data_IF_726043724532
#
_entry.id   IF_726043724532
#
_cell.length_a   1.000
_cell.length_b   1.000
_cell.length_c   1.000
_cell.angle_alpha   90.00
_cell.angle_beta   90.00
_cell.angle_gamma   90.00
#
_symmetry.space_group_name_H-M   'P 1'
#
loop_
_entity.id
_entity.type
_entity.pdbx_description
1 polymer ?
#
# COMPACT_ATOMS: atom_id res chain seq x y z
N UNK A 1 18.41 11.34 18.32
CA UNK A 1 19.71 10.57 18.37
C UNK A 1 19.13 9.12 19.37
N UNK A 2 18.28 8.98 20.21
CA UNK A 2 17.79 8.07 21.20
C UNK A 2 17.52 7.05 20.74
N UNK A 3 16.37 6.94 19.69
CA UNK A 3 15.33 6.61 19.09
C UNK A 3 16.54 5.05 17.65
N UNK A 4 17.79 6.08 17.71
CA UNK A 4 18.40 5.16 16.70
C UNK A 4 19.38 4.04 17.33
N UNK A 5 19.58 4.65 18.23
CA UNK A 5 20.52 3.39 19.10
C UNK A 5 20.15 2.44 20.03
N UNK A 6 18.42 2.38 20.04
CA UNK A 6 17.64 1.16 20.93
C UNK A 6 17.49 0.15 19.78
N UNK A 7 17.60 1.04 18.14
CA UNK A 7 16.69 0.16 16.93
C UNK A 7 18.15 -0.64 16.76
N UNK A 8 19.54 0.35 16.70
CA UNK A 8 20.75 -0.82 16.55
C UNK A 8 20.97 -1.84 17.52
N UNK A 9 20.82 -1.86 18.61
CA UNK A 9 21.39 -2.48 19.79
C UNK A 9 20.41 -3.91 19.97
N UNK A 10 19.35 -3.61 19.20
CA UNK A 10 18.17 -5.02 18.93
C UNK A 10 18.66 -6.16 17.15
N UNK A 11 19.66 -5.10 17.03
CA UNK A 11 19.57 -5.94 15.68
C UNK A 11 20.35 -7.07 15.88
N UNK A 12 21.24 -7.53 16.89
CA UNK A 12 22.17 -8.27 16.84
C UNK A 12 22.16 -9.66 17.43
N UNK A 13 22.10 -10.65 16.40
CA UNK A 13 21.64 -12.22 15.98
C UNK A 13 20.61 -12.62 15.63
N UNK A 14 20.89 -13.39 14.60
CA UNK A 14 19.84 -14.25 13.61
C UNK A 14 18.59 -14.42 14.27
N UNK A 15 18.17 -15.04 15.46
CA UNK A 15 17.05 -15.33 15.97
C UNK A 15 16.18 -13.77 16.49
N UNK A 16 16.71 -12.67 16.91
CA UNK A 16 16.66 -11.95 16.95
C UNK A 16 16.10 -10.95 16.17
N UNK A 17 15.97 -11.13 14.41
CA UNK A 17 15.55 -10.54 13.62
C UNK A 17 14.27 -10.64 13.67
N UNK A 18 13.87 -12.19 13.36
CA UNK A 18 12.58 -12.31 13.53
C UNK A 18 11.30 -12.06 14.52
N UNK A 19 11.99 -11.80 15.79
CA UNK A 19 11.34 -11.39 17.16
C UNK A 19 10.92 -10.10 16.73
N UNK A 20 11.89 -9.08 16.27
CA UNK A 20 12.35 -7.77 16.24
C UNK A 20 10.32 -7.04 15.66
N UNK A 21 10.55 -7.93 14.92
CA UNK A 21 8.96 -7.79 13.66
C UNK A 21 7.87 -7.70 14.58
N UNK A 22 7.73 -8.81 15.43
CA UNK A 22 6.72 -8.55 16.31
C UNK A 22 6.79 -7.54 17.36
N UNK A 23 7.74 -7.48 18.10
CA UNK A 23 8.11 -6.32 18.89
C UNK A 23 7.67 -4.80 17.92
N UNK A 24 7.86 -5.02 16.96
CA UNK A 24 7.46 -3.57 16.19
C UNK A 24 5.97 -3.90 15.81
N UNK A 25 5.27 -5.09 15.85
CA UNK A 25 3.97 -4.94 15.73
C UNK A 25 3.24 -3.99 17.14
N UNK A 26 3.42 -4.64 18.50
CA UNK A 26 3.45 -4.38 19.70
C UNK A 26 3.48 -2.98 19.61
N UNK A 27 4.61 -2.36 19.46
CA UNK A 27 4.86 -0.70 19.36
C UNK A 27 3.89 -0.52 18.53
N UNK A 28 3.63 -0.59 17.63
CA UNK A 28 2.60 0.12 16.31
C UNK A 28 1.17 -0.14 17.41
N UNK A 29 1.09 -0.94 17.62
CA UNK A 29 -0.67 -1.48 18.77
C UNK A 29 -0.61 -0.27 19.49
N UNK A 30 0.63 -0.71 20.50
CA UNK A 30 0.28 0.17 21.67
C UNK A 30 0.17 1.91 21.18
N UNK A 31 1.17 2.41 20.04
CA UNK A 31 1.13 3.58 19.90
C UNK A 31 -0.45 4.06 19.27
N UNK A 32 -1.23 3.33 18.63
CA UNK A 32 -2.29 3.66 17.98
C UNK A 32 -2.99 3.56 19.34
N UNK A 33 -3.26 2.93 20.09
CA UNK A 33 -4.01 2.76 21.35
C UNK A 33 -3.81 4.10 21.56
N UNK A 34 -2.80 4.71 21.79
CA UNK A 34 -2.66 5.81 22.87
C UNK A 34 -2.88 6.94 21.60
N UNK A 35 -3.19 6.75 20.52
CA UNK A 35 -2.95 7.78 19.33
C UNK A 35 -4.51 7.88 19.04
N UNK A 36 -5.37 6.94 19.22
CA UNK A 36 -6.26 6.55 19.16
C UNK A 36 -7.02 6.71 17.71
N UNK A 37 -6.39 6.60 16.66
CA UNK A 37 -5.81 6.45 15.63
C UNK A 37 -5.03 6.18 14.39
N UNK A 38 -5.03 5.07 13.88
CA UNK A 38 -4.24 4.65 12.92
C UNK A 38 -3.86 5.53 11.82
N UNK A 39 -4.65 6.39 11.36
CA UNK A 39 -4.45 7.17 10.12
C UNK A 39 -3.34 8.01 10.88
N UNK A 40 -3.72 8.74 11.59
CA UNK A 40 -2.53 9.53 12.30
C UNK A 40 -0.93 8.70 12.63
N UNK A 41 -0.86 7.92 13.06
CA UNK A 41 0.34 6.79 13.11
C UNK A 41 1.18 6.50 11.83
N UNK A 42 -0.12 6.06 10.88
CA UNK A 42 0.76 5.83 9.23
C UNK A 42 1.01 6.92 8.41
N UNK A 43 0.58 8.22 8.95
CA UNK A 43 0.63 9.20 8.46
C UNK A 43 2.15 10.09 8.96
N UNK A 44 2.34 9.95 9.95
CA UNK A 44 3.52 10.02 11.04
C UNK A 44 4.65 9.57 10.35
N UNK A 45 4.28 8.05 10.29
CA UNK A 45 5.81 7.19 9.41
C UNK A 45 5.70 7.78 7.93
N UNK A 46 4.68 7.94 7.12
CA UNK A 46 5.32 8.49 5.69
C UNK A 46 6.47 9.54 5.75
N UNK A 47 6.69 10.87 6.22
CA UNK A 47 7.49 11.29 5.63
C UNK A 47 8.98 10.34 6.28
N UNK A 48 8.96 9.92 7.34
CA UNK A 48 9.96 9.05 8.42
C UNK A 48 10.50 7.88 7.29
N UNK A 49 9.77 7.59 6.15
CA UNK A 49 10.17 6.67 5.39
C UNK A 49 10.92 6.98 4.16
N UNK A 50 10.07 8.32 3.73
CA UNK A 50 10.41 9.39 2.75
C UNK A 50 11.46 9.98 2.63
N UNK A 51 12.02 10.89 3.94
CA UNK A 51 13.79 10.89 4.33
C UNK A 51 14.63 9.78 4.75
N UNK A 52 14.45 8.22 5.04
CA UNK A 52 14.94 7.00 4.99
C UNK A 52 15.01 6.66 6.55
N UNK A 53 14.88 7.43 7.26
CA UNK A 53 14.75 6.98 8.84
C UNK A 53 14.12 5.72 9.28
N UNK A 54 12.92 5.27 8.11
CA UNK A 54 12.32 3.94 8.51
C UNK A 54 12.36 3.79 6.96
N UNK A 55 12.95 2.06 7.27
CA UNK A 55 12.47 1.47 5.69
C UNK A 55 11.12 0.92 5.38
N UNK A 56 10.70 1.03 4.42
CA UNK A 56 9.28 0.22 4.45
C UNK A 56 9.13 -1.43 4.62
N UNK A 57 9.61 -1.99 5.21
CA UNK A 57 10.53 -3.13 5.57
C UNK A 57 10.32 -3.33 6.73
N UNK A 58 10.38 -1.85 7.76
CA UNK A 58 10.15 -1.87 8.83
C UNK A 58 8.60 -1.24 9.60
N UNK A 59 8.22 -0.20 8.62
CA UNK A 59 7.19 -0.04 8.29
C UNK A 59 5.73 -1.26 8.27
N UNK A 60 6.32 -2.06 7.41
CA UNK A 60 5.00 -2.84 7.32
C UNK A 60 4.64 -3.54 8.76
N UNK A 61 5.65 -3.90 9.87
CA UNK A 61 5.31 -4.85 11.10
C UNK A 61 4.41 -3.76 11.95
N UNK A 62 5.05 -2.53 11.98
CA UNK A 62 4.38 -1.22 12.63
C UNK A 62 2.87 -0.81 12.37
N UNK A 63 3.03 -0.78 10.60
CA UNK A 63 1.38 -1.12 10.13
C UNK A 63 0.46 -2.29 10.54
N UNK A 64 0.89 -3.00 10.63
CA UNK A 64 -0.38 -4.05 10.94
C UNK A 64 -0.17 -4.41 12.43
N UNK A 65 0.66 -4.07 13.30
CA UNK A 65 0.35 -3.83 14.59
C UNK A 65 -0.64 -2.38 15.01
N UNK A 66 -0.55 -0.89 14.17
CA UNK A 66 -1.29 -0.19 14.15
C UNK A 66 -2.78 -0.92 14.23
N UNK A 67 -3.07 -1.45 12.69
CA UNK A 67 -4.50 -2.25 12.74
C UNK A 67 -5.11 -2.97 13.93
N UNK A 68 -3.80 -3.97 14.71
CA UNK A 68 -4.57 -4.59 15.92
C UNK A 68 -5.18 -3.50 16.74
N UNK A 69 -4.17 -2.91 17.06
CA UNK A 69 -4.37 -1.36 18.23
C UNK A 69 -5.98 -0.54 17.46
N UNK A 70 -6.12 -0.16 16.51
CA UNK A 70 -7.36 0.60 16.26
C UNK A 70 -8.54 -0.54 16.66
N UNK A 71 -8.65 -1.93 16.05
CA UNK A 71 -9.23 -3.25 16.59
C UNK A 71 -9.74 -3.09 18.10
N UNK A 72 -8.13 -2.80 19.18
CA UNK A 72 -8.73 -3.00 20.15
C UNK A 72 -9.46 -1.68 21.24
N UNK A 73 -8.87 -0.56 20.55
CA UNK A 73 -9.84 0.90 20.78
C UNK A 73 -11.53 0.37 20.24
N UNK A 74 -11.88 -0.52 19.08
CA UNK A 74 -13.16 -0.28 18.50
C UNK A 74 -13.71 -1.51 19.85
N UNK A 75 -12.93 -2.58 20.33
CA UNK A 75 -13.51 -3.27 21.35
C UNK A 75 -13.72 -2.30 22.72
N UNK A 76 -12.95 -1.51 22.72
CA UNK A 76 -13.18 -0.71 24.58
C UNK A 76 -14.25 0.56 24.10
N UNK A 77 -14.79 0.96 22.83
CA UNK A 77 -15.60 2.00 22.36
C UNK A 77 -17.06 0.78 22.59
N UNK A 78 -16.92 -0.10 22.24
CA UNK A 78 -18.03 -1.38 22.18
C UNK A 78 -18.46 -1.67 23.37
N UNK A 79 -17.79 -1.78 24.26
CA UNK A 79 -17.95 -1.51 25.85
C UNK A 79 -18.78 -0.62 26.30
N UNK A 80 -18.79 0.43 25.92
CA UNK A 80 -19.23 1.99 26.32
C UNK A 80 -20.78 1.80 25.66
N UNK A 81 -21.12 0.51 25.17
CA UNK A 81 -22.71 0.82 24.46
C UNK A 81 -23.22 0.17 25.73
N UNK A 82 -24.82 0.99 25.42
CA UNK A 82 -25.62 0.38 26.58
C UNK A 82 -26.82 -1.26 25.50
N UNK A 83 -27.36 -2.09 26.15
CA UNK A 83 -28.20 -2.46 26.07
C UNK A 83 -28.35 -2.97 24.81
N UNK A 84 -29.07 -3.74 23.89
CA UNK A 84 -29.31 -4.30 22.74
C UNK A 84 -27.61 -4.05 21.87
N UNK A 85 -27.29 -2.71 21.59
CA UNK A 85 -26.57 -2.42 20.92
C UNK A 85 -25.20 -2.79 21.44
N UNK A 86 -24.85 -3.00 22.32
CA UNK A 86 -23.61 -3.78 23.36
C UNK A 86 -23.74 -5.09 22.49
N UNK A 87 -23.84 -6.37 22.44
CA UNK A 87 -23.86 -7.32 22.15
C UNK A 87 -23.84 -7.48 20.29
N UNK A 88 -24.26 -6.36 19.17
CA UNK A 88 -23.78 -6.18 18.27
C UNK A 88 -22.46 -5.36 17.78
N UNK A 89 -22.60 -4.35 18.58
CA UNK A 89 -21.23 -3.45 18.61
C UNK A 89 -20.12 -4.33 18.57
N UNK A 90 -19.98 -4.99 19.96
CA UNK A 90 -18.95 -6.79 20.37
C UNK A 90 -18.77 -6.99 19.45
N UNK A 91 -19.94 -7.64 18.54
CA UNK A 91 -19.77 -8.84 17.50
C UNK A 91 -18.84 -8.27 16.04
N UNK A 92 -19.04 -6.97 15.64
CA UNK A 92 -18.53 -6.71 14.53
C UNK A 92 -17.02 -6.24 15.09
N UNK A 93 -16.57 -5.79 16.43
CA UNK A 93 -15.38 -5.50 16.80
C UNK A 93 -14.45 -6.76 16.94
N UNK A 94 -15.54 -8.01 17.58
CA UNK A 94 -14.46 -9.15 17.42
C UNK A 94 -14.02 -9.94 16.32
N UNK A 95 -15.14 -10.02 15.04
CA UNK A 95 -14.63 -9.62 14.02
C UNK A 95 -13.59 -9.02 13.10
N UNK A 96 -13.76 -7.68 13.47
CA UNK A 96 -12.66 -7.20 12.89
C UNK A 96 -10.89 -7.34 13.68
N UNK A 97 -11.31 -7.72 14.78
CA UNK A 97 -10.18 -8.19 15.58
C UNK A 97 -9.81 -9.48 14.92
N UNK A 98 -10.19 -10.34 15.04
CA UNK A 98 -10.00 -12.05 14.10
C UNK A 98 -9.51 -11.62 12.99
N UNK A 99 -10.28 -11.12 12.04
CA UNK A 99 -9.58 -10.60 10.62
C UNK A 99 -8.21 -10.01 10.64
N UNK A 100 -8.05 -8.63 11.33
CA UNK A 100 -6.55 -8.91 11.32
C UNK A 100 -5.90 -9.17 12.08
N UNK A 101 -5.54 -10.35 13.11
CA UNK A 101 -5.08 -11.31 13.73
C UNK A 101 -5.03 -12.72 13.01
N UNK A 102 -6.24 -12.62 11.65
CA UNK A 102 -5.97 -13.77 11.30
C UNK A 102 -5.11 -13.42 9.75
N UNK A 103 -5.36 -12.16 9.79
CA UNK A 103 -4.24 -11.67 8.22
C UNK A 103 -3.27 -11.67 8.70
N UNK A 104 -2.62 -11.09 9.87
CA UNK A 104 -0.94 -11.47 10.48
C UNK A 104 -1.13 -12.58 10.49
N UNK A 105 -1.37 -13.78 11.02
CA UNK A 105 -0.76 -15.10 10.69
C UNK A 105 -0.82 -15.97 9.21
N UNK A 106 -1.87 -15.24 8.52
CA UNK A 106 -1.59 -15.93 7.16
C UNK A 106 -0.30 -15.14 6.60
N UNK A 107 -0.15 -13.51 6.26
CA UNK A 107 0.82 -13.46 5.55
C UNK A 107 2.06 -12.46 6.35
N UNK A 108 2.03 -12.43 7.59
CA UNK A 108 3.19 -12.42 8.14
C UNK A 108 4.70 -13.52 8.39
N UNK A 109 4.37 -14.35 8.99
CA UNK A 109 5.16 -15.38 9.29
C UNK A 109 6.05 -15.86 8.36
N UNK A 110 5.36 -15.95 7.07
CA UNK A 110 5.68 -16.52 5.63
C UNK A 110 6.48 -15.64 4.95
N UNK A 111 8.26 -15.78 5.42
CA UNK A 111 8.80 -14.34 4.83
C UNK A 111 8.80 -14.37 3.14
N UNK A 112 7.97 -15.72 2.33
CA UNK A 112 7.50 -15.28 0.63
C UNK A 112 6.17 -14.15 0.92
N UNK A 113 5.36 -14.67 1.63
CA UNK A 113 4.10 -13.81 1.76
C UNK A 113 4.28 -12.62 1.67
N UNK A 114 5.46 -11.77 3.05
CA UNK A 114 5.77 -10.38 3.35
C UNK A 114 6.19 -9.68 2.27
N UNK A 115 6.74 -10.52 0.88
CA UNK A 115 7.59 -10.01 0.03
C UNK A 115 7.25 -9.12 -1.09
N UNK A 116 5.37 -9.71 -1.03
CA UNK A 116 4.31 -9.42 -2.32
C UNK A 116 3.51 -7.76 -1.69
N UNK A 117 3.18 -7.71 -0.21
CA UNK A 117 2.33 -6.28 0.00
C UNK A 117 3.69 -5.42 0.10
N UNK A 118 4.78 -5.94 0.40
CA UNK A 118 6.13 -5.08 0.89
C UNK A 118 6.37 -4.49 -0.82
N UNK A 119 6.97 -5.14 -1.98
CA UNK A 119 6.56 -5.07 -3.59
C UNK A 119 5.67 -4.64 -4.14
N UNK A 120 4.38 -4.36 -4.09
CA UNK A 120 3.57 -3.49 -4.53
C UNK A 120 3.22 -2.37 -4.23
N UNK A 121 3.83 -2.03 -2.52
CA UNK A 121 3.68 -0.66 -2.25
C UNK A 121 4.58 -0.17 -2.52
N UNK A 122 6.44 -0.74 -2.63
CA UNK A 122 7.22 0.12 -3.78
C UNK A 122 6.47 0.19 -4.91
N UNK A 123 6.31 -0.59 -5.63
CA UNK A 123 5.51 0.12 -7.16
C UNK A 123 4.39 0.57 -7.13
N UNK A 124 4.04 0.82 -5.95
CA UNK A 124 3.18 1.88 -5.69
C UNK A 124 3.28 3.14 -6.07
N UNK A 125 4.18 3.60 -5.02
CA UNK A 125 5.53 4.60 -4.57
C UNK A 125 6.07 5.14 -5.45
N UNK A 126 6.49 3.73 -6.86
CA UNK A 126 7.07 4.45 -8.01
C UNK A 126 6.54 4.91 -8.46
N UNK A 127 5.25 4.28 -8.78
CA UNK A 127 4.54 4.70 -10.21
C UNK A 127 3.75 5.83 -9.75
N UNK A 128 3.44 6.04 -8.64
CA UNK A 128 2.79 7.77 -8.01
C UNK A 128 4.02 8.44 -8.29
N UNK A 129 5.17 8.38 -7.65
CA UNK A 129 6.33 9.35 -7.97
C UNK A 129 6.02 9.73 -9.32
N UNK A 130 6.31 8.87 -10.61
CA UNK A 130 6.15 9.20 -11.98
C UNK A 130 5.02 9.60 -12.67
N UNK A 131 4.18 9.33 -11.74
CA UNK A 131 2.64 9.81 -12.63
C UNK A 131 1.79 10.32 -11.38
N UNK A 132 2.27 11.52 -11.12
CA UNK A 132 1.10 12.80 -9.81
C UNK A 132 -0.35 12.18 -9.75
N UNK A 133 -0.77 12.42 -11.38
CA UNK A 133 -2.12 12.10 -11.37
C UNK A 133 -2.73 10.97 -11.09
N UNK A 134 -1.76 9.77 -11.23
CA UNK A 134 -1.91 8.40 -10.73
C UNK A 134 -2.59 8.14 -9.22
N UNK A 135 -2.14 9.07 -8.11
CA UNK A 135 -2.09 8.78 -7.01
C UNK A 135 -3.68 9.56 -6.90
N UNK A 136 -4.19 10.59 -7.66
CA UNK A 136 -5.22 10.61 -7.56
C UNK A 136 -6.38 9.78 -7.85
N UNK A 137 -6.14 9.22 -9.27
CA UNK A 137 -6.79 8.12 -9.76
C UNK A 137 -7.12 6.91 -8.82
N UNK A 138 -6.08 6.43 -8.23
CA UNK A 138 -5.95 5.56 -7.45
C UNK A 138 -6.23 5.22 -6.46
N UNK A 139 -6.86 6.46 -5.63
CA UNK A 139 -7.32 7.18 -4.36
C UNK A 139 -8.62 7.14 -4.79
N UNK A 140 -9.78 7.84 -5.79
CA UNK A 140 -10.84 7.70 -5.90
C UNK A 140 -11.46 6.13 -6.35
N UNK A 141 -10.73 5.35 -7.46
CA UNK A 141 -10.69 4.02 -7.70
C UNK A 141 -10.99 2.64 -6.74
N UNK A 142 -9.78 3.11 -5.67
CA UNK A 142 -9.56 2.56 -4.78
C UNK A 142 -11.17 2.52 -3.08
N UNK A 143 -10.88 3.49 -2.78
CA UNK A 143 -11.65 3.96 -1.68
C UNK A 143 -13.25 4.45 -2.21
N UNK A 144 -13.39 5.04 -3.46
CA UNK A 144 -14.98 5.49 -3.57
C UNK A 144 -15.77 4.74 -4.79
N UNK A 145 -14.95 4.55 -5.93
CA UNK A 145 -15.78 3.38 -7.15
C UNK A 145 -15.97 1.92 -6.56
N UNK A 146 -14.37 1.22 -6.13
CA UNK A 146 -14.75 0.39 -5.76
C UNK A 146 -15.80 -0.40 -4.32
N UNK A 147 -15.44 0.19 -3.57
CA UNK A 147 -16.50 -0.04 -2.64
C UNK A 147 -18.04 0.20 -2.67
N UNK A 148 -18.24 1.53 -3.53
CA UNK A 148 -19.31 1.72 -3.10
C UNK A 148 -20.05 0.63 -5.04
N UNK A 149 -19.13 0.26 -5.92
CA UNK A 149 -19.81 -1.25 -6.75
C UNK A 149 -19.79 -2.19 -5.86
N UNK A 150 -18.81 -2.72 -4.79
CA UNK A 150 -19.30 -3.89 -4.06
C UNK A 150 -20.35 -3.47 -3.72
N UNK A 151 -20.87 -2.34 -2.89
CA UNK A 151 -21.91 -2.35 -2.07
C UNK A 151 -23.25 -2.12 -2.88
N UNK A 152 -23.00 -1.06 -3.82
CA UNK A 152 -24.24 -1.17 -5.09
C UNK A 152 -25.05 -2.89 -5.22
N UNK A 153 -23.94 -3.89 -5.59
CA UNK A 153 -23.63 -5.18 -5.86
C UNK A 153 -24.81 -5.86 -4.84
N UNK A 154 -24.54 -5.54 -4.26
CA UNK A 154 -24.28 -6.42 -2.46
C UNK A 154 -25.91 -6.29 -2.32
N UNK A 155 -26.12 -4.90 -2.47
CA UNK A 155 -27.57 -4.19 -2.38
C UNK A 155 -28.67 -4.76 -3.08
N UNK A 156 -28.05 -5.01 -4.17
CA UNK A 156 -28.87 -5.47 -5.47
C UNK A 156 -29.32 -6.60 -5.42
N UNK A 157 -28.44 -7.86 -5.04
CA UNK A 157 -28.54 -9.08 -5.23
C UNK A 157 -27.30 -10.16 -5.28
N UNK A 158 -27.14 -10.83 -3.94
CA UNK A 158 -26.29 -11.64 -3.74
C UNK A 158 -25.46 -12.54 -5.04
N UNK A 159 -26.31 -12.69 -5.97
CA UNK A 159 -26.00 -13.04 -7.45
C UNK A 159 -25.53 -12.07 -8.05
N UNK A 160 -26.02 -10.95 -8.34
CA UNK A 160 -25.32 -10.23 -8.69
C UNK A 160 -23.87 -9.94 -8.73
N UNK A 161 -23.67 -9.61 -6.96
CA UNK A 161 -21.83 -9.62 -6.17
C UNK A 161 -21.41 -10.87 -6.73
N UNK A 162 -21.92 -12.08 -6.98
CA UNK A 162 -20.64 -12.92 -7.04
C UNK A 162 -20.73 -13.25 -8.88
N UNK A 163 -21.83 -12.79 -9.84
CA UNK A 163 -21.45 -12.87 -11.47
C UNK A 163 -20.69 -11.82 -11.25
N UNK A 164 -19.86 -10.60 -10.62
CA UNK A 164 -19.60 -9.90 -11.03
C UNK A 164 -18.10 -10.21 -10.25
N UNK A 165 -17.97 -10.31 -9.32
CA UNK A 165 -16.43 -10.64 -8.02
C UNK A 165 -15.82 -12.07 -8.52
N UNK A 166 -16.53 -12.95 -9.17
CA UNK A 166 -16.27 -14.68 -9.98
C UNK A 166 -14.85 -14.08 -11.16
N UNK A 167 -15.49 -13.97 -12.15
CA UNK A 167 -15.58 -13.40 -13.10
C UNK A 167 -14.08 -12.35 -13.15
N UNK A 168 -13.80 -11.12 -12.58
CA UNK A 168 -13.13 -10.60 -11.58
C UNK A 168 -11.76 -11.22 -11.28
N UNK A 169 -12.03 -11.35 -10.25
CA UNK A 169 -11.24 -12.60 -9.59
C UNK A 169 -10.78 -13.87 -10.87
N UNK A 170 -11.21 -14.62 -11.24
CA UNK A 170 -10.65 -15.63 -12.41
C UNK A 170 -9.62 -14.84 -13.11
N UNK A 171 -10.27 -13.53 -13.70
CA UNK A 171 -9.90 -12.96 -14.92
C UNK A 171 -8.11 -12.32 -14.15
N UNK A 172 -7.97 -11.38 -12.84
CA UNK A 172 -7.01 -11.34 -12.37
C UNK A 172 -6.04 -12.51 -11.87
N UNK A 173 -6.40 -13.60 -11.96
CA UNK A 173 -5.47 -15.09 -11.30
C UNK A 173 -4.61 -14.87 -12.92
N UNK A 174 -5.37 -15.06 -13.83
CA UNK A 174 -4.95 -15.46 -15.21
C UNK A 174 -4.13 -14.36 -15.10
N UNK A 175 -4.49 -13.19 -15.24
CA UNK A 175 -3.02 -11.89 -15.58
C UNK A 175 -1.92 -12.15 -15.08
N UNK A 176 -2.50 -12.24 -13.63
CA UNK A 176 -0.98 -12.71 -12.62
C UNK A 176 0.27 -13.95 -12.80
N UNK A 177 -0.93 -15.39 -13.15
CA UNK A 177 -0.32 -15.93 -13.52
C UNK A 177 0.30 -16.30 -15.17
N UNK A 178 0.02 -15.47 -16.10
CA UNK A 178 0.54 -15.21 -17.01
C UNK A 178 2.08 -13.93 -17.15
N UNK A 179 1.86 -13.15 -15.99
CA UNK A 179 2.95 -12.33 -15.48
C UNK A 179 4.12 -12.97 -15.18
N UNK A 180 3.70 -14.17 -14.53
CA UNK A 180 4.49 -14.95 -13.40
C UNK A 180 5.12 -16.06 -14.60
N UNK A 181 4.48 -16.18 -15.48
CA UNK A 181 5.13 -17.56 -16.50
C UNK A 181 5.86 -16.50 -17.84
N UNK A 182 5.88 -15.45 -17.79
CA UNK A 182 6.40 -14.48 -18.31
C UNK A 182 7.55 -14.15 -17.63
N UNK A 183 7.89 -14.29 -16.95
CA UNK A 183 9.06 -13.92 -15.73
C UNK A 183 9.94 -15.50 -15.74
N UNK A 184 9.14 -16.15 -15.51
CA UNK A 184 9.93 -17.22 -15.33
C UNK A 184 10.02 -18.58 -16.10
N UNK A 185 9.09 -18.79 -17.35
CA UNK A 185 9.61 -19.19 -18.04
C UNK A 185 9.02 -18.82 -19.32
N UNK A 186 9.49 -17.85 -20.05
CA UNK A 186 8.76 -17.32 -21.70
C UNK A 186 8.51 -18.35 -22.20
N UNK A 187 9.23 -19.52 -22.27
CA UNK A 187 9.50 -20.58 -23.62
C UNK A 187 7.86 -21.33 -23.71
N UNK A 188 7.46 -21.36 -22.30
CA UNK A 188 6.09 -22.02 -22.15
C UNK A 188 4.73 -21.33 -23.08
N UNK A 189 4.91 -20.04 -23.11
CA UNK A 189 3.72 -19.13 -23.58
C UNK A 189 3.86 -19.42 -25.19
N UNK A 190 2.52 -19.10 -25.88
CA UNK A 190 2.82 -18.88 -27.39
C UNK A 190 3.53 -17.05 -27.30
N UNK A 191 3.73 -17.25 -28.63
CA UNK A 191 4.09 -16.17 -29.28
C UNK A 191 3.65 -15.00 -28.85
N UNK A 192 2.23 -14.73 -29.18
CA UNK A 192 1.56 -13.61 -28.80
C UNK A 192 1.41 -13.31 -27.36
N UNK A 193 1.61 -14.13 -26.30
CA UNK A 193 1.42 -13.52 -24.96
C UNK A 193 2.70 -13.60 -24.14
N UNK A 194 3.80 -13.77 -25.17
CA UNK A 194 5.20 -13.70 -24.44
C UNK A 194 5.78 -12.48 -24.00
N UNK A 195 5.22 -11.50 -24.89
CA UNK A 195 4.92 -9.88 -24.15
C UNK A 195 3.98 -9.09 -24.32
N UNK A 196 3.65 -8.38 -23.62
CA UNK A 196 2.22 -7.51 -23.74
C UNK A 196 2.62 -6.21 -24.39
N UNK A 197 3.61 -6.34 -25.92
CA UNK A 197 3.57 -5.84 -26.57
C UNK A 197 3.11 -5.80 -27.72
N UNK A 198 1.95 -6.98 -27.59
CA UNK A 198 0.87 -6.89 -28.81
C UNK A 198 -0.40 -6.35 -28.72
N UNK A 199 -0.64 -5.65 -27.46
CA UNK A 199 -1.51 -5.01 -27.02
C UNK A 199 -1.21 -3.74 -27.11
N UNK A 200 -2.50 -2.75 -27.54
CA UNK A 200 -2.32 -1.25 -27.83
C UNK A 200 -1.17 -1.07 -26.35
N UNK A 201 -0.91 0.62 -26.89
CA UNK A 201 -0.08 1.13 -25.82
C UNK A 201 -0.95 1.79 -24.75
N UNK A 202 -2.54 1.78 -24.58
CA UNK A 202 -2.47 2.21 -23.66
C UNK A 202 -3.13 1.17 -22.76
N UNK A 203 -3.27 -0.15 -23.03
CA UNK A 203 -3.14 -1.02 -22.29
C UNK A 203 -2.09 -1.39 -21.35
N UNK A 204 -1.19 -0.93 -22.03
CA UNK A 204 0.25 -1.60 -20.97
C UNK A 204 1.59 0.00 -20.67
N UNK A 205 0.91 1.01 -21.53
CA UNK A 205 1.48 1.70 -20.66
C UNK A 205 0.83 3.26 -20.43
N UNK A 206 0.88 3.91 -19.53
CA UNK A 206 0.70 5.03 -18.80
C UNK A 206 0.80 6.40 -19.57
N UNK A 207 1.46 6.21 -20.36
CA UNK A 207 2.51 7.14 -21.06
C UNK A 207 1.45 8.09 -21.95
N UNK A 208 0.79 7.52 -22.62
CA UNK A 208 -0.38 7.96 -23.82
C UNK A 208 -1.54 9.21 -23.14
N UNK A 209 -1.73 8.07 -21.42
CA UNK A 209 -2.81 9.02 -20.71
C UNK A 209 -1.89 10.21 -19.87
N UNK A 210 -0.73 10.19 -19.53
CA UNK A 210 -0.34 10.66 -19.15
C UNK A 210 0.32 12.13 -20.03
N UNK A 211 0.50 11.86 -21.66
CA UNK A 211 0.56 12.96 -22.40
C UNK A 211 -0.95 13.80 -22.72
N UNK A 212 -1.54 13.51 -22.20
CA UNK A 212 -3.31 13.57 -22.24
C UNK A 212 -3.35 14.45 -21.19
N UNK A 213 -3.04 14.03 -20.48
CA UNK A 213 -3.33 14.78 -18.71
C UNK A 213 -2.59 15.79 -19.13
N UNK A 214 -1.33 15.67 -19.08
CA UNK A 214 0.07 17.10 -19.23
C UNK A 214 -0.45 17.91 -20.48
N UNK A 215 -1.53 17.28 -21.17
CA UNK A 215 -1.59 18.59 -21.95
C UNK A 215 -3.12 19.43 -21.54
N UNK A 216 -4.12 18.54 -20.79
CA UNK A 216 -5.00 19.38 -20.29
C UNK A 216 -4.36 20.12 -19.32
N UNK A 217 -3.77 19.67 -18.43
CA UNK A 217 -3.44 20.16 -16.96
C UNK A 217 -2.50 21.92 -17.92
N UNK A 218 -1.65 21.32 -18.75
CA UNK A 218 -0.53 22.46 -19.19
C UNK A 218 -1.32 24.03 -19.67
N UNK A 219 -2.73 23.85 -19.77
CA UNK A 219 -3.07 25.05 -20.27
C UNK A 219 -3.81 25.78 -19.02
N UNK A 220 -3.15 24.90 -17.79
CA UNK A 220 -3.69 25.96 -16.52
C UNK A 220 -2.17 26.66 -15.92
N UNK A 221 -2.24 28.02 -15.89
CA UNK A 221 -1.01 28.80 -15.77
C UNK A 221 -0.02 28.49 -14.66
N UNK A 222 -1.17 27.87 -13.21
CA UNK A 222 -0.88 27.92 -12.04
C UNK A 222 -0.04 26.42 -12.22
N UNK A 223 -0.10 25.32 -13.25
CA UNK A 223 0.51 24.26 -12.69
C UNK A 223 2.19 24.45 -13.72
N UNK A 224 2.26 24.99 -14.76
CA UNK A 224 3.27 25.60 -15.49
C UNK A 224 4.19 26.04 -14.70
N UNK A 225 3.78 26.88 -13.50
CA UNK A 225 5.08 27.94 -12.86
C UNK A 225 5.45 26.75 -11.77
N UNK A 226 4.88 25.77 -11.52
CA UNK A 226 5.41 25.06 -9.89
C UNK A 226 6.05 23.94 -10.77
N UNK A 227 5.50 23.55 -12.20
CA UNK A 227 6.46 22.41 -12.85
C UNK A 227 7.79 23.02 -13.21
N UNK A 228 8.13 24.11 -13.81
CA UNK A 228 9.20 24.85 -13.91
C UNK A 228 10.33 25.34 -12.38
N UNK A 229 9.36 25.56 -11.46
CA UNK A 229 10.52 25.28 -9.96
C UNK A 229 11.08 24.18 -9.46
N UNK A 230 9.99 22.86 -9.86
CA UNK A 230 10.32 21.30 -9.65
C UNK A 230 11.66 21.06 -10.43
N UNK A 231 11.89 21.07 -12.04
CA UNK A 231 12.47 20.73 -12.92
C UNK A 231 13.84 21.91 -12.69
N UNK A 232 13.82 22.69 -11.99
CA UNK A 232 15.10 23.97 -11.16
C UNK A 232 15.43 23.03 -10.69
N UNK A 233 14.47 22.66 -8.91
CA UNK A 233 15.52 22.15 -7.97
C UNK A 233 15.84 20.47 -8.09
N UNK A 234 15.20 19.66 -9.39
CA UNK A 234 15.61 18.56 -9.73
C UNK A 234 17.60 18.62 -10.24
N UNK A 235 17.55 20.06 -11.26
CA UNK A 235 18.90 20.42 -11.70
C UNK A 235 19.82 20.66 -11.07
N UNK A 236 19.98 21.41 -9.97
CA UNK A 236 20.16 21.51 -8.84
C UNK A 236 20.72 20.51 -8.03
N UNK A 237 19.83 19.59 -7.67
CA UNK A 237 20.36 18.72 -7.00
C UNK A 237 21.28 17.68 -7.72
N UNK A 238 20.80 17.73 -9.24
CA UNK A 238 21.88 16.89 -9.93
C UNK A 238 23.20 17.08 -10.49
N UNK A 239 23.12 18.92 -10.77
CA UNK A 239 24.50 19.15 -10.59
C UNK A 239 25.20 19.45 -9.45
N UNK A 240 24.58 19.49 -8.31
CA UNK A 240 25.37 19.51 -7.00
C UNK A 240 25.94 17.85 -6.82
N UNK A 241 25.51 16.53 -7.22
CA UNK A 241 26.13 15.62 -7.07
C UNK A 241 27.72 15.18 -8.18
N UNK A 242 27.40 16.10 -9.14
CA UNK A 242 28.92 16.00 -10.48
C UNK A 242 29.81 16.32 -9.71
N UNK A 243 29.71 16.97 -8.70
CA UNK A 243 31.06 17.86 -8.00
C UNK A 243 32.07 17.70 -7.00
N UNK A 244 31.56 16.34 -6.28
CA UNK A 244 31.77 15.74 -5.55
C UNK A 244 32.94 13.71 -5.14
N UNK A 245 32.71 13.60 -6.70
CA UNK A 245 34.05 12.66 -6.96
C UNK A 245 35.12 13.13 -7.60
N UNK A 246 35.67 14.06 -6.99
CA UNK A 246 37.10 14.27 -7.52
C UNK A 246 37.67 14.92 -6.06
N UNK A 247 38.15 13.91 -5.12
CA UNK A 247 39.39 14.23 -4.46
C UNK A 247 39.62 12.23 -3.47
#
# INVERSE_FOLDING_TARGET
MCIKSIYANIVITGCAKHFTGYVAMLIGAILTILLNSSSVFTSTLTPLVGVGVVTIERMYPLTLGANVGTTFTAILASLAQDGDKLSDSMQVSMCHLLFNISGILLWYPVPFMRKLPIYLAKRLGSTTAKYRWFAFLYLIMMFFVMPATIFGLSAASDWALAGVLIPTTLFTIVVVAINVLQQKRPEALPKGIRTWDSLPLCCHSFKPVDKVITRLTGRCVCCKKRQKTEDNVITLELGGRSGTDKY
#
